data_IF_649777806457
#
_entry.id   IF_649777806457
#
_cell.length_a   1.000
_cell.length_b   1.000
_cell.length_c   1.000
_cell.angle_alpha   90.00
_cell.angle_beta   90.00
_cell.angle_gamma   90.00
#
_symmetry.space_group_name_H-M   'P 1'
#
loop_
_entity.id
_entity.type
_entity.pdbx_description
1 polymer ?
#
# COMPACT_ATOMS: atom_id res chain seq x y z
N UNK A 1 -36.29 31.67 71.82
CA UNK A 1 -37.71 30.98 72.46
C UNK A 1 -38.64 31.31 71.60
N UNK A 2 -40.01 30.33 71.69
CA UNK A 2 -40.92 30.11 71.34
C UNK A 2 -41.79 31.55 70.34
N UNK A 3 -42.86 31.07 69.34
CA UNK A 3 -43.32 30.32 68.86
C UNK A 3 -44.24 30.01 67.38
N UNK A 4 -44.70 29.39 66.70
CA UNK A 4 -45.59 29.33 65.88
C UNK A 4 -46.86 29.89 65.76
N UNK A 5 -47.91 30.38 65.12
CA UNK A 5 -48.49 29.31 63.65
C UNK A 5 -48.93 30.87 62.99
N UNK A 6 -49.78 30.18 62.10
CA UNK A 6 -50.54 29.23 61.10
C UNK A 6 -50.93 29.00 59.57
N UNK A 7 -52.05 29.05 59.39
CA UNK A 7 -52.53 29.05 57.52
C UNK A 7 -53.81 29.69 57.92
N UNK A 8 -54.57 30.12 56.43
CA UNK A 8 -54.49 29.74 55.12
C UNK A 8 -55.44 30.69 54.28
N UNK A 9 -56.17 30.22 53.36
CA UNK A 9 -56.29 28.97 52.83
C UNK A 9 -56.15 28.98 51.28
N UNK A 10 -56.87 28.62 50.15
CA UNK A 10 -56.58 28.43 48.78
C UNK A 10 -57.38 29.03 47.80
N UNK A 11 -57.13 29.28 46.82
CA UNK A 11 -58.39 29.20 45.19
C UNK A 11 -57.39 28.82 43.87
N UNK A 12 -57.54 28.87 43.17
CA UNK A 12 -56.71 28.71 41.80
C UNK A 12 -57.75 29.17 40.23
N UNK A 13 -56.65 29.63 39.80
CA UNK A 13 -57.24 29.85 38.22
C UNK A 13 -55.92 29.70 37.30
N UNK A 14 -56.25 29.59 36.02
CA UNK A 14 -54.80 29.17 35.65
C UNK A 14 -54.53 30.10 34.23
N UNK A 15 -53.18 30.49 34.29
CA UNK A 15 -51.69 30.57 33.61
C UNK A 15 -52.46 31.55 32.16
N UNK A 16 -51.43 31.66 31.03
CA UNK A 16 -50.13 31.49 31.14
C UNK A 16 -48.65 32.30 30.88
N UNK A 17 -47.22 31.77 31.40
CA UNK A 17 -46.29 31.78 32.28
C UNK A 17 -45.83 32.47 30.33
N UNK A 18 -45.14 33.71 30.36
CA UNK A 18 -44.25 34.11 29.07
C UNK A 18 -42.82 33.88 29.20
N UNK A 19 -42.39 32.83 27.87
CA UNK A 19 -41.25 32.50 27.97
C UNK A 19 -40.34 33.39 27.06
N UNK A 20 -39.05 33.58 27.49
CA UNK A 20 -38.53 34.71 26.84
C UNK A 20 -37.44 33.70 25.74
N UNK A 21 -37.72 33.79 24.48
CA UNK A 21 -37.11 33.27 23.39
C UNK A 21 -36.13 34.12 23.34
N UNK A 22 -34.68 33.46 23.69
CA UNK A 22 -33.34 33.87 23.18
C UNK A 22 -33.23 33.00 21.86
N UNK A 23 -33.00 33.06 20.97
CA UNK A 23 -32.98 33.00 19.49
C UNK A 23 -31.94 31.69 20.16
N UNK A 24 -32.45 30.77 19.08
CA UNK A 24 -31.70 29.38 18.77
C UNK A 24 -30.84 29.84 17.09
N UNK A 25 -30.04 29.60 16.82
CA UNK A 25 -29.27 29.71 15.48
C UNK A 25 -29.92 28.78 14.95
N UNK A 26 -30.31 28.13 14.03
CA UNK A 26 -30.22 26.35 13.53
C UNK A 26 -28.64 26.25 13.24
N UNK A 27 -28.29 25.48 13.42
CA UNK A 27 -26.95 24.87 13.38
C UNK A 27 -27.61 24.29 12.25
N UNK A 28 -26.52 24.81 10.73
CA UNK A 28 -26.83 24.32 9.58
C UNK A 28 -26.13 23.01 9.65
N UNK A 29 -26.61 22.28 9.91
CA UNK A 29 -25.74 20.55 9.49
C UNK A 29 -25.02 20.85 8.17
N UNK A 30 -23.93 20.64 8.79
CA UNK A 30 -23.00 20.77 7.31
C UNK A 30 -22.85 19.14 6.44
N UNK A 31 -23.85 19.95 5.32
CA UNK A 31 -24.43 19.07 4.15
C UNK A 31 -23.25 17.99 3.49
N UNK A 32 -23.69 16.71 4.45
CA UNK A 32 -22.19 15.83 4.18
C UNK A 32 -22.19 15.23 2.45
N UNK A 33 -23.46 15.69 1.61
CA UNK A 33 -22.98 15.51 0.03
C UNK A 33 -21.98 16.89 -0.48
N UNK A 34 -21.45 17.35 0.12
CA UNK A 34 -20.27 17.74 -0.98
C UNK A 34 -19.62 16.93 -1.68
N UNK A 35 -20.17 16.86 -2.95
CA UNK A 35 -19.68 15.89 -4.26
C UNK A 35 -18.33 15.28 -3.85
N UNK A 36 -18.25 13.99 -4.13
CA UNK A 36 -17.02 13.18 -3.76
C UNK A 36 -15.78 13.87 -4.85
N UNK A 37 -14.80 15.04 -4.10
CA UNK A 37 -14.08 15.86 -5.21
C UNK A 37 -12.77 14.77 -5.76
N UNK A 38 -12.06 15.23 -6.47
CA UNK A 38 -11.52 14.67 -6.90
C UNK A 38 -11.27 12.88 -8.32
N UNK A 39 -10.41 12.49 -8.11
CA UNK A 39 -10.73 11.02 -9.18
C UNK A 39 -10.61 10.00 -8.38
N UNK A 40 -11.11 9.29 -8.74
CA UNK A 40 -10.89 7.55 -8.56
C UNK A 40 -10.33 6.54 -8.68
N UNK A 41 -9.38 5.59 -8.35
CA UNK A 41 -8.85 4.66 -8.91
C UNK A 41 -9.11 3.17 -7.84
N UNK A 42 -9.58 2.46 -8.66
CA UNK A 42 -9.51 0.79 -8.24
C UNK A 42 -7.86 0.37 -9.13
N UNK A 43 -7.49 -0.31 -7.98
CA UNK A 43 -5.88 -1.24 -8.52
C UNK A 43 -5.92 -2.64 -7.98
N UNK A 44 -5.95 -3.77 -8.73
CA UNK A 44 -5.70 -4.96 -8.74
C UNK A 44 -4.13 -4.78 -9.13
N UNK A 45 -3.39 -6.14 -8.43
CA UNK A 45 -1.67 -6.60 -8.29
C UNK A 45 -1.53 -7.42 -7.51
N UNK A 46 -0.36 -8.63 -8.46
CA UNK A 46 -0.10 -9.77 -7.43
C UNK A 46 1.23 -9.39 -7.04
N UNK A 47 1.76 -9.96 -6.02
CA UNK A 47 3.45 -9.48 -5.58
C UNK A 47 3.71 -11.41 -5.55
N UNK A 48 5.04 -11.47 -6.42
CA UNK A 48 6.39 -12.78 -6.32
C UNK A 48 7.13 -13.00 -4.61
N UNK A 49 5.86 -13.69 -4.76
CA UNK A 49 6.97 -14.43 -3.18
C UNK A 49 5.38 -15.23 -2.53
N UNK A 50 4.98 -14.03 -1.61
CA UNK A 50 3.29 -14.33 -1.07
C UNK A 50 2.55 -15.41 -1.85
N UNK A 51 2.75 -15.12 -2.92
CA UNK A 51 1.52 -15.23 -4.37
C UNK A 51 1.81 -16.88 -4.34
N UNK A 52 0.34 -17.65 -4.13
CA UNK A 52 0.37 -19.26 -4.23
C UNK A 52 -0.27 -19.56 -5.29
N UNK A 53 -0.06 -20.27 -6.34
CA UNK A 53 -0.74 -20.68 -7.61
C UNK A 53 -1.53 -21.87 -7.35
N UNK A 54 -1.54 -22.49 -6.73
CA UNK A 54 -2.82 -23.29 -6.17
C UNK A 54 -4.26 -22.83 -5.44
N UNK A 55 -3.77 -21.24 -5.22
CA UNK A 55 -5.71 -20.71 -4.29
C UNK A 55 -5.59 -19.27 -5.61
N UNK A 56 -4.52 -19.39 -6.19
CA UNK A 56 -4.19 -17.50 -7.03
C UNK A 56 -4.44 -16.40 -6.33
N UNK A 57 -4.17 -17.06 -4.58
CA UNK A 57 -3.97 -15.78 -3.74
C UNK A 57 -2.45 -15.31 -3.18
N UNK A 58 -2.41 -14.56 -2.65
CA UNK A 58 -1.19 -14.30 -2.09
C UNK A 58 -1.56 -14.70 -0.15
N UNK A 59 -0.47 -14.80 0.86
CA UNK A 59 -0.50 -14.98 1.84
C UNK A 59 -0.04 -13.48 3.05
N UNK A 60 -1.10 -13.87 3.80
CA UNK A 60 -1.03 -12.70 4.80
C UNK A 60 0.20 -12.75 6.12
N UNK A 61 0.86 -13.20 5.81
CA UNK A 61 1.71 -13.66 7.09
C UNK A 61 2.81 -12.42 7.87
N UNK A 62 3.07 -11.84 6.99
CA UNK A 62 3.14 -10.15 7.68
C UNK A 62 2.10 -9.78 8.57
N UNK A 63 0.60 -9.98 8.07
CA UNK A 63 -0.91 -9.66 9.05
C UNK A 63 -0.60 -10.47 10.19
N UNK A 64 -0.75 -11.59 10.07
CA UNK A 64 -0.57 -12.89 10.55
C UNK A 64 0.42 -12.36 12.06
N UNK A 65 1.56 -12.01 11.59
CA UNK A 65 2.31 -11.83 12.71
C UNK A 65 2.64 -10.72 13.61
N UNK A 66 1.86 -9.62 12.96
CA UNK A 66 1.50 -8.30 13.50
C UNK A 66 2.70 -7.22 13.20
N UNK A 67 3.44 -7.44 11.90
CA UNK A 67 4.75 -6.94 11.47
C UNK A 67 4.45 -5.76 10.40
N UNK A 68 2.76 -5.42 9.68
CA UNK A 68 2.58 -4.48 9.02
C UNK A 68 2.55 -2.92 9.64
N UNK A 69 3.22 -2.01 9.38
CA UNK A 69 3.29 -1.13 10.51
C UNK A 69 1.84 0.00 10.13
N UNK A 70 1.47 0.81 11.53
CA UNK A 70 0.41 1.05 11.08
C UNK A 70 -0.07 2.36 10.76
N UNK A 71 1.78 3.15 10.28
CA UNK A 71 1.64 4.18 9.51
C UNK A 71 2.23 4.29 7.99
N UNK A 72 1.94 4.48 7.22
CA UNK A 72 2.62 4.35 5.80
C UNK A 72 3.64 4.20 5.68
N UNK A 73 4.75 3.05 5.26
CA UNK A 73 6.29 3.32 5.07
C UNK A 73 7.20 4.22 4.37
N UNK A 74 6.38 4.83 3.85
CA UNK A 74 7.18 5.28 2.47
C UNK A 74 7.71 6.69 2.71
N UNK A 75 7.26 7.22 3.95
CA UNK A 75 7.87 8.71 4.52
C UNK A 75 9.31 9.02 4.03
N UNK A 76 10.01 7.78 4.07
CA UNK A 76 11.35 7.74 4.19
C UNK A 76 12.04 8.12 2.34
N UNK A 77 13.15 7.85 2.27
CA UNK A 77 13.92 7.75 1.18
C UNK A 77 13.75 6.14 0.38
N UNK A 78 13.40 5.94 -1.06
CA UNK A 78 13.59 7.28 -2.06
C UNK A 78 12.55 7.67 -2.40
N UNK A 79 11.18 7.23 -1.79
CA UNK A 79 9.92 8.22 -2.17
C UNK A 79 9.63 9.28 -1.49
N UNK A 80 10.12 9.48 -0.43
CA UNK A 80 10.02 11.01 0.58
C UNK A 80 8.56 11.41 0.88
N UNK A 81 7.67 10.68 0.67
CA UNK A 81 6.09 10.66 0.75
C UNK A 81 5.33 10.84 1.98
N UNK A 82 5.51 12.42 1.79
CA UNK A 82 4.98 13.23 3.04
C UNK A 82 3.62 12.35 3.42
N UNK A 83 2.96 11.58 2.75
CA UNK A 83 1.51 11.37 3.19
C UNK A 83 1.66 10.63 4.74
N UNK A 84 -0.24 10.97 5.12
CA UNK A 84 -0.48 10.43 6.74
C UNK A 84 -1.44 9.41 6.91
N UNK A 85 -1.42 8.56 5.74
CA UNK A 85 -2.19 7.48 6.00
C UNK A 85 -1.88 6.62 6.92
N UNK A 86 -3.04 6.28 7.65
CA UNK A 86 -2.75 5.12 8.66
C UNK A 86 -3.55 4.08 8.87
N UNK A 87 -3.62 3.20 8.68
CA UNK A 87 -4.11 1.61 9.12
C UNK A 87 -5.17 1.24 10.18
N UNK A 88 -6.34 1.50 9.75
CA UNK A 88 -7.56 1.79 10.77
C UNK A 88 -8.28 0.51 10.97
N UNK A 89 -8.60 0.55 12.18
CA UNK A 89 -9.45 -0.98 12.54
C UNK A 89 -10.53 -1.76 11.78
N UNK A 90 -11.10 -0.89 10.76
CA UNK A 90 -11.95 -1.21 9.61
C UNK A 90 -11.10 -2.38 8.31
N UNK A 91 -10.21 -1.88 8.39
CA UNK A 91 -8.73 -2.54 7.08
C UNK A 91 -8.29 -3.82 7.90
N UNK A 92 -8.11 -3.34 9.67
CA UNK A 92 -7.51 -4.83 10.45
C UNK A 92 -8.22 -5.52 10.60
N UNK A 93 -9.28 -5.25 10.70
CA UNK A 93 -10.11 -6.37 10.88
C UNK A 93 -10.43 -7.91 9.73
N UNK A 94 -9.83 -6.86 8.05
CA UNK A 94 -10.16 -7.96 7.20
C UNK A 94 -9.64 -9.41 7.34
N UNK A 95 -9.92 -10.36 6.49
CA UNK A 95 -9.80 -12.00 6.71
C UNK A 95 -10.17 -12.96 5.45
N UNK A 96 -9.14 -14.17 5.63
CA UNK A 96 -9.97 -14.53 4.44
C UNK A 96 -9.07 -14.56 2.64
N UNK A 97 -10.07 -13.91 1.89
CA UNK A 97 -9.38 -13.06 0.61
C UNK A 97 -8.79 -11.95 1.10
N UNK A 98 -9.24 -11.20 1.75
CA UNK A 98 -9.34 -10.01 1.94
C UNK A 98 -8.29 -9.82 2.84
N UNK A 99 -7.59 -10.31 3.43
CA UNK A 99 -6.71 -10.27 4.89
C UNK A 99 -5.39 -9.39 4.04
N UNK A 100 -4.69 -8.59 4.87
CA UNK A 100 -4.09 -7.81 4.33
C UNK A 100 -2.72 -8.27 4.08
N UNK A 101 -1.51 -7.82 3.04
CA UNK A 101 -0.64 -8.76 2.63
C UNK A 101 0.43 -7.42 3.28
N UNK A 102 0.83 -6.41 2.55
CA UNK A 102 1.21 -5.34 2.56
C UNK A 102 0.91 -3.82 1.97
N UNK A 103 1.68 -2.85 2.74
CA UNK A 103 1.65 -1.42 2.24
C UNK A 103 1.85 -1.36 0.62
N UNK A 104 1.66 -0.54 -0.57
CA UNK A 104 1.62 -0.27 -1.67
C UNK A 104 1.77 1.70 -1.90
N UNK A 105 2.71 1.84 -2.30
CA UNK A 105 2.33 3.27 -2.93
C UNK A 105 1.79 3.64 -4.27
N UNK A 106 0.83 3.99 -4.56
CA UNK A 106 0.25 4.46 -6.18
C UNK A 106 0.91 5.89 -6.49
N UNK A 107 1.31 5.85 -7.57
CA UNK A 107 1.74 6.89 -7.91
C UNK A 107 1.01 7.85 -9.62
N UNK A 108 0.65 8.85 -9.61
CA UNK A 108 0.02 8.95 -10.54
C UNK A 108 0.92 10.02 -11.34
N UNK A 109 0.97 10.32 -12.68
CA UNK A 109 1.95 11.06 -13.84
C UNK A 109 1.11 11.90 -14.45
N UNK A 110 1.50 13.24 -15.09
CA UNK A 110 0.69 13.61 -15.79
C UNK A 110 1.05 13.23 -17.59
N UNK A 111 -0.01 13.11 -18.44
CA UNK A 111 0.59 12.66 -20.15
C UNK A 111 1.35 14.11 -20.28
N UNK A 112 1.50 15.38 -20.31
CA UNK A 112 1.86 16.17 -20.68
C UNK A 112 3.21 16.37 -20.11
N UNK A 113 3.68 16.03 -19.18
CA UNK A 113 4.84 16.15 -18.52
C UNK A 113 5.00 14.84 -17.31
N UNK A 114 5.38 13.93 -17.92
CA UNK A 114 4.86 12.25 -17.22
C UNK A 114 6.63 12.02 -15.91
N UNK A 115 7.75 13.01 -16.21
CA UNK A 115 8.52 13.20 -15.27
C UNK A 115 7.90 14.17 -13.72
N UNK A 116 7.22 14.43 -14.27
CA UNK A 116 6.12 15.13 -12.89
C UNK A 116 4.81 14.03 -12.17
N UNK A 117 5.29 13.72 -10.77
CA UNK A 117 4.65 12.74 -10.09
C UNK A 117 3.25 14.35 -10.06
N UNK A 118 2.03 13.75 -10.61
CA UNK A 118 0.82 14.82 -10.15
C UNK A 118 0.45 14.41 -8.69
N UNK A 119 0.12 13.20 -8.49
CA UNK A 119 0.07 12.77 -7.30
C UNK A 119 0.61 11.75 -6.69
N UNK A 120 0.52 11.11 -5.42
CA UNK A 120 0.93 9.93 -4.88
C UNK A 120 -0.32 9.49 -3.50
N UNK A 121 -0.83 8.15 -3.41
CA UNK A 121 -1.11 8.02 -2.02
C UNK A 121 -0.88 6.59 -1.77
N UNK A 122 -0.87 6.30 -0.28
CA UNK A 122 -0.63 4.76 0.29
C UNK A 122 -2.17 4.25 0.80
N UNK A 123 -1.67 2.89 -0.08
CA UNK A 123 -3.02 1.82 0.12
C UNK A 123 -2.33 0.61 0.97
N UNK A 124 -3.16 -0.26 1.25
CA UNK A 124 -3.39 -1.12 1.22
C UNK A 124 -3.18 -2.62 0.15
N UNK A 125 -2.42 -3.94 -0.03
CA UNK A 125 -2.96 -4.92 -0.83
C UNK A 125 -3.33 -5.75 -0.14
N UNK A 126 -4.30 -6.28 -0.41
CA UNK A 126 -5.16 -7.43 -0.10
C UNK A 126 -4.64 -8.84 -0.93
N UNK A 127 -5.10 -10.24 -0.34
CA UNK A 127 -4.30 -11.30 -0.63
C UNK A 127 -5.11 -12.11 -2.49
N UNK A 128 -6.56 -11.33 -2.79
CA UNK A 128 -6.82 -11.50 -3.98
C UNK A 128 -6.28 -10.76 -5.27
N UNK A 129 -5.39 -9.70 -4.38
CA UNK A 129 -4.49 -8.73 -5.41
C UNK A 129 -5.51 -7.28 -5.07
N UNK A 130 -6.47 -7.20 -4.15
CA UNK A 130 -7.27 -5.71 -4.56
C UNK A 130 -6.64 -4.79 -3.62
N UNK A 131 -6.79 -3.32 -4.11
CA UNK A 131 -5.70 -2.42 -3.23
C UNK A 131 -6.57 -1.23 -2.92
N UNK A 132 -6.96 -1.39 -1.50
CA UNK A 132 -8.07 -0.85 -0.44
C UNK A 132 -7.27 0.25 0.27
N UNK A 133 -8.45 1.16 0.30
CA UNK A 133 -8.38 2.74 1.72
C UNK A 133 -7.57 2.08 3.34
N UNK A 134 -6.78 2.37 3.99
CA UNK A 134 -6.33 1.88 4.89
C UNK A 134 -7.45 2.50 6.08
N UNK A 135 -7.97 3.58 5.51
CA UNK A 135 -8.52 3.58 6.74
C UNK A 135 -9.93 3.17 7.03
N UNK A 136 -10.70 2.74 5.72
CA UNK A 136 -12.19 2.50 5.79
C UNK A 136 -12.41 1.15 4.95
N UNK A 137 -10.83 0.64 4.71
CA UNK A 137 -11.48 -0.96 3.64
C UNK A 137 -12.05 -0.91 2.14
N UNK A 138 -12.00 0.39 1.42
CA UNK A 138 -12.87 0.79 0.40
C UNK A 138 -11.68 0.23 -0.81
N UNK A 139 -12.40 -0.48 -1.49
CA UNK A 139 -11.19 -0.21 -2.75
C UNK A 139 -12.16 0.97 -3.53
N UNK A 140 -10.98 1.48 -4.88
CA UNK A 140 -11.56 2.76 -5.21
C UNK A 140 -10.65 4.05 -4.39
N UNK A 141 -9.27 4.16 -4.56
CA UNK A 141 -8.58 5.23 -4.22
C UNK A 141 -9.01 6.42 -4.42
N UNK A 142 -9.49 7.31 -3.49
CA UNK A 142 -9.48 8.57 -3.87
C UNK A 142 -8.55 9.71 -4.49
N UNK A 143 -8.21 10.79 -5.00
CA UNK A 143 -7.16 11.50 -4.95
C UNK A 143 -7.93 12.81 -5.36
N UNK A 144 -8.33 13.66 -4.25
CA UNK A 144 -9.40 15.18 -4.24
C UNK A 144 -8.98 16.04 -5.03
N UNK A 145 -7.42 16.39 -4.96
CA UNK A 145 -6.86 17.00 -5.59
C UNK A 145 -6.85 17.43 -7.20
N UNK A 146 -7.03 15.87 -7.92
CA UNK A 146 -6.86 16.07 -9.10
C UNK A 146 -8.34 15.65 -9.49
N UNK A 147 -8.39 16.08 -10.92
CA UNK A 147 -9.38 16.75 -11.83
C UNK A 147 -9.83 15.74 -12.80
N UNK A 148 -10.58 15.05 -13.15
CA UNK A 148 -10.76 13.97 -14.75
C UNK A 148 -10.01 14.49 -15.78
N UNK A 149 -9.16 13.50 -15.90
CA UNK A 149 -8.47 13.58 -17.64
C UNK A 149 -7.50 12.33 -16.93
N UNK A 150 -6.90 12.39 -17.87
CA UNK A 150 -5.90 11.53 -18.88
C UNK A 150 -4.10 11.49 -17.67
N UNK A 151 -4.17 10.30 -17.08
CA UNK A 151 -2.71 9.64 -16.42
C UNK A 151 -1.94 8.85 -16.18
N UNK A 152 -0.57 8.43 -16.08
CA UNK A 152 -0.24 7.59 -15.93
C UNK A 152 0.01 6.68 -14.79
N UNK A 153 -0.78 6.04 -14.67
CA UNK A 153 -1.15 4.85 -13.05
C UNK A 153 0.38 4.13 -13.24
N UNK A 154 0.61 4.17 -12.14
CA UNK A 154 1.64 3.02 -11.35
C UNK A 154 1.35 2.38 -10.12
N UNK A 155 2.28 1.57 -9.46
CA UNK A 155 2.21 0.59 -8.16
C UNK A 155 3.57 1.04 -8.02
N UNK A 156 3.67 1.09 -6.60
CA UNK A 156 5.37 0.73 -5.79
C UNK A 156 4.74 -0.30 -4.97
N UNK A 157 5.93 -1.08 -4.58
CA UNK A 157 6.20 -1.91 -3.07
C UNK A 157 7.53 -1.41 -2.51
N UNK A 158 7.82 -2.09 -1.28
CA UNK A 158 9.21 -1.42 -0.81
C UNK A 158 10.37 -2.37 -0.97
N UNK A 159 10.07 -3.79 -1.84
CA UNK A 159 10.87 -5.08 -1.91
C UNK A 159 10.53 -5.69 -3.38
N UNK A 160 10.02 -5.13 -4.18
CA UNK A 160 9.67 -5.34 -5.20
C UNK A 160 9.23 -3.95 -6.55
N UNK A 161 9.96 -4.83 -7.87
CA UNK A 161 9.67 -3.70 -9.20
C UNK A 161 8.38 -2.70 -8.90
N UNK A 162 8.36 -2.22 -9.08
CA UNK A 162 7.48 -0.88 -9.67
C UNK A 162 7.03 -0.98 -10.93
N UNK A 163 5.83 -0.95 -11.58
CA UNK A 163 4.92 -0.93 -13.20
C UNK A 163 4.52 0.29 -13.38
N UNK A 164 4.30 0.88 -14.57
CA UNK A 164 3.48 2.12 -14.79
C UNK A 164 2.60 1.62 -15.94
N UNK A 165 1.74 1.84 -16.55
CA UNK A 165 1.09 1.77 -17.53
C UNK A 165 1.87 2.34 -18.45
N UNK A 166 1.61 1.70 -19.82
CA UNK A 166 2.53 1.72 -20.73
C UNK A 166 1.16 3.15 -21.83
N UNK A 167 0.55 3.11 -22.03
CA UNK A 167 -0.62 4.19 -22.22
C UNK A 167 -1.05 4.83 -21.03
N UNK A 168 -1.89 5.75 -20.70
CA UNK A 168 -2.52 6.91 -20.12
C UNK A 168 -3.97 6.26 -19.80
N UNK A 169 -4.45 6.11 -18.66
CA UNK A 169 -5.59 5.75 -18.06
C UNK A 169 -6.69 7.25 -17.88
N UNK A 170 -7.85 6.81 -18.73
CA UNK A 170 -8.87 8.47 -18.16
C UNK A 170 -9.31 7.76 -16.92
N UNK A 171 -9.30 9.12 -15.97
CA UNK A 171 -10.21 8.85 -14.89
C UNK A 171 -10.72 9.94 -14.58
N UNK A 172 -12.01 9.53 -13.54
CA UNK A 172 -13.33 10.52 -13.37
C UNK A 172 -13.68 10.24 -11.87
N UNK A 173 -14.63 10.63 -11.38
CA UNK A 173 -15.44 10.39 -9.89
C UNK A 173 -15.86 9.04 -10.29
N UNK A 174 -16.27 8.62 -11.44
CA UNK A 174 -16.86 7.40 -11.77
C UNK A 174 -15.51 6.20 -11.55
N UNK A 175 -14.19 6.16 -11.49
CA UNK A 175 -13.09 5.88 -11.78
C UNK A 175 -12.64 5.37 -12.60
N UNK A 176 -11.45 4.32 -12.74
CA UNK A 176 -11.71 2.68 -13.48
C UNK A 176 -11.00 1.91 -13.04
N UNK A 177 -10.56 1.10 -13.35
CA UNK A 177 -9.59 -0.50 -12.86
C UNK A 177 -8.65 -0.57 -13.47
N UNK A 178 -7.00 -0.26 -12.89
CA UNK A 178 -6.55 -1.01 -13.08
C UNK A 178 -5.91 -2.06 -12.92
N UNK A 179 -5.50 -2.98 -13.80
CA UNK A 179 -5.03 -4.99 -12.97
C UNK A 179 -3.78 -5.08 -13.48
N UNK A 180 -2.84 -4.69 -12.57
CA UNK A 180 -1.34 -5.14 -13.06
C UNK A 180 -1.04 -6.22 -12.68
N UNK A 181 -2.20 -7.27 -12.15
CA UNK A 181 -2.15 -9.04 -12.58
C UNK A 181 -2.71 -9.25 -13.65
N UNK A 182 -3.27 -8.61 -14.27
CA UNK A 182 -3.41 -9.08 -15.66
C UNK A 182 -2.29 -8.97 -17.12
N UNK A 183 -2.41 -9.83 -17.71
CA UNK A 183 -1.74 -9.95 -19.04
C UNK A 183 -1.93 -8.89 -19.96
N UNK A 184 -3.36 -8.17 -19.94
CA UNK A 184 -3.93 -7.36 -21.17
C UNK A 184 -3.70 -6.13 -20.53
N UNK A 185 -2.93 -5.87 -19.10
CA UNK A 185 -2.60 -4.41 -18.72
C UNK A 185 -1.16 -4.14 -19.33
N UNK A 186 -1.11 -3.43 -20.74
CA UNK A 186 0.41 -3.17 -20.82
C UNK A 186 1.19 -2.14 -20.15
N UNK A 187 2.10 -2.40 -19.71
CA UNK A 187 3.28 -1.94 -18.81
C UNK A 187 4.14 -1.01 -19.71
N UNK A 188 4.68 -0.20 -19.02
CA UNK A 188 5.74 0.62 -20.07
C UNK A 188 7.14 0.22 -20.01
N UNK A 189 8.02 0.83 -21.11
CA UNK A 189 8.94 -0.41 -20.91
C UNK A 189 9.25 -1.74 -21.49
N UNK A 190 10.19 -2.74 -20.71
CA UNK A 190 9.87 -4.12 -20.98
C UNK A 190 9.09 -4.71 -19.69
N UNK A 191 8.17 -5.51 -20.32
CA UNK A 191 7.24 -6.12 -19.39
C UNK A 191 8.36 -7.08 -18.46
N UNK A 192 8.18 -6.53 -17.13
CA UNK A 192 9.27 -7.35 -15.78
C UNK A 192 8.54 -8.33 -15.49
N UNK A 193 7.40 -8.70 -15.56
CA UNK A 193 6.25 -8.88 -14.15
C UNK A 193 6.49 -10.28 -14.84
N UNK A 194 6.26 -10.99 -13.69
CA UNK A 194 6.45 -12.97 -13.41
C UNK A 194 5.11 -13.30 -14.03
N UNK A 195 4.97 -14.47 -15.16
CA UNK A 195 3.80 -15.32 -15.54
C UNK A 195 3.70 -16.20 -14.34
N UNK A 196 2.59 -16.37 -13.68
CA UNK A 196 2.44 -17.58 -12.85
C UNK A 196 0.64 -18.28 -12.44
N UNK A 197 0.19 -18.69 -12.61
CA UNK A 197 -1.26 -19.23 -12.46
C UNK A 197 -2.13 -18.53 -12.97
N UNK A 198 -1.56 -17.96 -14.36
CA UNK A 198 -2.40 -17.12 -15.39
C UNK A 198 -2.45 -15.68 -15.41
N UNK A 199 -1.89 -15.13 -14.14
CA UNK A 199 -1.62 -13.14 -13.93
C UNK A 199 -0.16 -13.24 -14.33
N UNK A 200 0.19 -11.70 -13.60
CA UNK A 200 1.29 -11.03 -13.87
C UNK A 200 1.60 -10.66 -12.06
N UNK A 201 2.75 -10.98 -11.94
CA UNK A 201 3.48 -10.59 -10.76
C UNK A 201 4.26 -9.94 -10.58
N UNK A 202 4.23 -8.86 -9.87
CA UNK A 202 5.44 -7.80 -9.50
C UNK A 202 6.90 -8.65 -8.97
N UNK A 203 7.90 -8.68 -9.65
CA UNK A 203 9.41 -9.30 -9.14
C UNK A 203 9.62 -8.97 -7.78
N UNK A 204 9.62 -9.60 -7.11
CA UNK A 204 10.71 -9.08 -5.81
C UNK A 204 12.00 -9.59 -5.98
N UNK A 205 13.02 -8.46 -4.94
CA UNK A 205 14.33 -8.56 -5.36
C UNK A 205 14.67 -7.13 -5.09
N UNK A 206 14.21 -6.27 -5.15
CA UNK A 206 14.39 -4.97 -5.58
C UNK A 206 14.36 -4.40 -3.55
N UNK A 207 15.79 -4.29 -2.90
CA UNK A 207 15.82 -4.11 -1.39
C UNK A 207 16.33 -2.79 -1.48
N UNK A 208 17.06 -2.12 -2.43
CA UNK A 208 17.76 -0.77 -2.05
C UNK A 208 16.40 0.19 -2.77
N UNK A 209 15.73 -0.02 -3.64
CA UNK A 209 14.78 0.51 -4.10
C UNK A 209 14.68 1.40 -5.08
N UNK A 210 15.45 1.38 -5.96
CA UNK A 210 16.11 2.27 -7.18
C UNK A 210 15.36 1.73 -8.44
N UNK A 211 14.48 0.80 -7.98
CA UNK A 211 13.82 0.02 -9.66
C UNK A 211 14.64 -1.08 -10.17
N UNK A 212 15.54 -1.37 -9.49
CA UNK A 212 15.98 -2.15 -10.35
C UNK A 212 16.77 -3.76 -9.08
N UNK A 213 16.32 -4.89 -10.04
CA UNK A 213 16.71 -6.16 -9.50
C UNK A 213 18.92 -6.01 -9.80
N UNK A 214 19.41 -6.36 -8.79
CA UNK A 214 21.07 -6.38 -9.26
C UNK A 214 21.38 -7.67 -7.95
N UNK A 215 21.63 -8.76 -8.66
CA UNK A 215 22.31 -9.91 -7.61
C UNK A 215 23.58 -9.52 -7.50
N UNK A 216 24.23 -8.97 -8.83
CA UNK A 216 25.79 -8.89 -8.24
C UNK A 216 26.41 -7.80 -9.22
N UNK A 217 26.89 -6.88 -8.94
CA UNK A 217 27.91 -5.53 -9.40
C UNK A 217 27.54 -4.50 -8.50
N UNK A 218 27.87 -3.01 -8.94
CA UNK A 218 27.56 -1.75 -7.72
C UNK A 218 25.85 -1.89 -7.57
N UNK A 219 25.90 -1.60 -6.21
CA UNK A 219 24.52 -1.21 -6.12
C UNK A 219 23.62 -2.23 -5.65
N UNK A 220 23.95 -3.59 -5.62
CA UNK A 220 23.47 -5.01 -5.25
C UNK A 220 22.50 -5.51 -4.42
N UNK A 221 21.32 -5.94 -4.63
CA UNK A 221 20.41 -5.62 -3.42
C UNK A 221 21.09 -6.82 -2.37
N UNK A 222 22.19 -7.99 -3.12
CA UNK A 222 22.23 -9.30 -2.10
C UNK A 222 23.16 -8.41 -1.17
N UNK A 223 24.03 -7.77 -1.33
CA UNK A 223 24.60 -6.96 -0.13
C UNK A 223 24.13 -5.92 0.52
N UNK A 224 22.72 -5.60 0.44
CA UNK A 224 22.06 -4.90 1.34
C UNK A 224 21.41 -5.95 2.02
N UNK A 225 20.39 -6.93 1.58
CA UNK A 225 20.11 -8.20 2.43
C UNK A 225 21.12 -9.08 3.28
N UNK A 226 22.25 -9.22 2.96
CA UNK A 226 23.24 -9.60 3.64
C UNK A 226 23.70 -8.74 4.81
N UNK A 227 24.17 -6.97 4.22
CA UNK A 227 24.32 -6.37 5.89
C UNK A 227 23.34 -6.64 6.28
N UNK A 228 21.92 -6.36 6.36
CA UNK A 228 20.63 -6.20 7.02
C UNK A 228 20.23 -7.63 7.81
N UNK A 229 20.85 -8.60 7.42
CA UNK A 229 20.75 -9.80 8.29
C UNK A 229 22.64 -9.63 9.04
N UNK A 230 23.53 -9.76 8.92
CA UNK A 230 24.67 -9.44 9.29
C UNK A 230 24.65 -8.43 10.34
N UNK A 231 24.41 -7.23 10.04
CA UNK A 231 24.24 -6.33 11.55
C UNK A 231 22.99 -6.44 11.94
N UNK A 232 21.58 -7.14 12.12
CA UNK A 232 20.54 -7.35 12.84
C UNK A 232 20.83 -7.41 14.17
N UNK A 233 20.23 -6.69 15.45
CA UNK A 233 20.48 -6.81 16.77
C UNK A 233 20.08 -8.69 17.06
N UNK A 234 20.84 -8.43 17.94
CA UNK A 234 20.82 -10.24 18.16
C UNK A 234 21.66 -11.31 17.59
N UNK A 235 22.35 -10.92 16.43
CA UNK A 235 23.15 -11.79 15.25
C UNK A 235 24.53 -11.34 15.93
N UNK A 236 25.10 -11.37 17.02
CA UNK A 236 26.48 -10.98 17.50
C UNK A 236 27.27 -11.36 17.03
N UNK A 237 27.12 -13.29 16.38
CA UNK A 237 27.92 -14.05 15.85
C UNK A 237 28.08 -13.60 13.77
N UNK A 238 27.62 -13.01 13.26
CA UNK A 238 27.43 -12.47 12.38
C UNK A 238 27.39 -13.35 11.18
N UNK A 239 25.94 -14.44 11.88
CA UNK A 239 26.05 -15.94 10.88
C UNK A 239 24.98 -14.98 9.55
N UNK A 240 25.23 -15.64 8.37
CA UNK A 240 24.41 -15.13 7.12
C UNK A 240 23.04 -16.08 6.98
N UNK A 241 23.18 -17.03 8.06
CA UNK A 241 21.76 -17.90 8.11
C UNK A 241 21.14 -17.36 9.46
N UNK A 242 21.07 -16.63 9.73
CA UNK A 242 20.13 -15.23 10.59
C UNK A 242 19.07 -15.35 10.13
N UNK A 243 18.06 -15.55 10.33
CA UNK A 243 16.41 -15.48 10.57
C UNK A 243 16.42 -14.22 11.28
N UNK A 244 15.98 -12.72 10.09
CA UNK A 244 16.08 -11.54 10.83
C UNK A 244 14.27 -10.79 10.28
N UNK A 245 13.35 -11.42 11.63
CA UNK A 245 12.17 -11.59 11.71
C UNK A 245 11.75 -9.79 11.69
N UNK A 246 10.62 -9.33 10.92
CA UNK A 246 10.09 -7.86 11.29
C UNK A 246 9.23 -7.52 9.87
N UNK A 247 9.48 -6.39 9.79
CA UNK A 247 8.90 -5.05 8.42
C UNK A 247 10.13 -5.06 8.36
N UNK A 248 10.53 -5.67 7.30
CA UNK A 248 12.60 -5.55 7.19
C UNK A 248 12.06 -5.13 5.32
N UNK A 249 13.15 -4.56 5.01
CA UNK A 249 13.41 -4.29 3.49
C UNK A 249 14.54 -5.52 3.52
N UNK A 250 14.34 -6.45 2.44
CA UNK A 250 15.21 -7.51 2.25
C UNK A 250 14.33 -9.18 2.27
N UNK A 251 13.04 -9.00 2.82
CA UNK A 251 11.93 -9.82 2.90
C UNK A 251 11.29 -9.77 1.62
N UNK A 252 11.87 -10.28 0.66
CA UNK A 252 11.05 -10.52 -0.93
C UNK A 252 10.27 -11.56 -0.58
N UNK A 253 10.14 -12.76 0.16
CA UNK A 253 9.28 -13.34 -0.09
C UNK A 253 7.99 -13.25 1.14
N UNK A 254 7.80 -12.10 1.49
CA UNK A 254 7.03 -11.28 2.58
C UNK A 254 6.23 -12.08 4.06
N UNK A 255 7.41 -13.57 3.91
CA UNK A 255 7.27 -14.42 5.09
C UNK A 255 7.43 -13.72 7.03
N UNK A 256 7.51 -12.68 6.42
CA UNK A 256 8.47 -11.65 7.68
C UNK A 256 9.34 -12.05 8.28
N UNK A 257 10.39 -12.81 7.51
CA UNK A 257 11.88 -12.78 7.81
C UNK A 257 12.78 -13.03 6.60
N UNK A 258 13.30 -11.58 6.90
CA UNK A 258 13.99 -12.03 5.74
C UNK A 258 15.77 -12.68 6.48
N UNK A 259 16.24 -13.81 4.98
CA UNK A 259 17.31 -14.46 5.10
C UNK A 259 17.94 -14.68 3.96
N UNK A 260 19.31 -14.48 3.85
CA UNK A 260 20.32 -14.67 2.91
C UNK A 260 20.60 -15.90 3.07
N UNK A 261 20.77 -17.10 3.59
CA UNK A 261 21.63 -18.55 3.36
C UNK A 261 20.49 -19.15 4.34
N UNK A 262 20.62 -20.31 3.26
CA UNK A 262 19.59 -21.51 4.03
C UNK A 262 18.40 -21.66 3.36
N UNK A 263 17.77 -22.83 3.40
CA UNK A 263 16.45 -23.23 2.94
C UNK A 263 15.20 -21.94 3.09
N UNK A 264 14.84 -22.04 1.76
CA UNK A 264 14.12 -21.16 1.79
C UNK A 264 14.42 -19.62 1.70
N UNK A 265 15.42 -19.42 1.47
CA UNK A 265 16.40 -17.57 1.69
C UNK A 265 15.92 -16.93 0.69
N UNK A 266 15.79 -15.50 0.65
CA UNK A 266 14.98 -14.38 0.35
C UNK A 266 16.11 -14.04 -1.12
N UNK A 267 17.81 -14.00 -1.33
CA UNK A 267 18.24 -14.64 -2.10
C UNK A 267 18.15 -14.92 -3.38
N UNK A 268 17.74 -16.48 -3.06
CA UNK A 268 17.12 -17.40 -4.09
C UNK A 268 16.08 -16.69 -5.16
N UNK A 269 15.30 -15.76 -4.28
CA UNK A 269 14.29 -15.46 -5.06
C UNK A 269 14.90 -14.29 -6.38
N UNK A 270 16.21 -13.39 -5.60
CA UNK A 270 16.55 -12.11 -6.47
C UNK A 270 17.26 -12.64 -7.36
N UNK A 271 17.81 -14.08 -7.69
CA UNK A 271 18.64 -14.69 -7.93
C UNK A 271 17.90 -15.21 -9.31
N UNK A 272 17.00 -16.05 -9.16
CA UNK A 272 15.86 -16.68 -9.66
C UNK A 272 15.14 -15.95 -10.85
N UNK A 273 14.46 -14.09 -10.32
CA UNK A 273 14.88 -13.08 -11.11
C UNK A 273 15.85 -12.40 -11.96
N UNK A 274 16.56 -12.54 -11.57
CA UNK A 274 17.83 -11.85 -12.46
C UNK A 274 18.19 -12.95 -13.52
N UNK A 275 18.26 -14.66 -12.97
CA UNK A 275 18.84 -15.33 -13.95
C UNK A 275 17.99 -16.02 -14.90
N UNK A 276 16.35 -16.29 -14.75
CA UNK A 276 15.36 -16.46 -15.36
C UNK A 276 14.52 -15.41 -16.08
N UNK A 277 15.31 -13.79 -16.08
CA UNK A 277 14.67 -13.21 -17.16
C UNK A 277 14.97 -13.03 -18.60
N UNK A 278 13.34 -12.89 -19.09
CA UNK A 278 13.61 -13.09 -20.78
C UNK A 278 14.47 -12.49 -21.93
N UNK A 279 15.31 -11.77 -20.80
CA UNK A 279 15.94 -10.56 -21.52
C UNK A 279 17.63 -11.07 -21.20
N UNK A 280 17.89 -11.80 -20.35
CA UNK A 280 19.06 -12.40 -19.73
C UNK A 280 19.30 -13.32 -20.69
N UNK A 281 19.52 -13.81 -22.14
CA UNK A 281 19.63 -14.77 -22.71
C UNK A 281 20.81 -15.50 -22.50
N UNK A 282 21.83 -15.08 -21.58
CA UNK A 282 23.25 -15.86 -21.25
C UNK A 282 23.05 -16.41 -20.03
N UNK A 283 22.30 -15.87 -19.06
CA UNK A 283 22.34 -16.46 -17.25
C UNK A 283 23.40 -15.38 -16.69
N UNK A 284 23.27 -14.11 -17.24
CA UNK A 284 24.97 -13.41 -16.41
C UNK A 284 24.23 -13.10 -15.00
N UNK A 285 25.04 -12.67 -13.92
CA UNK A 285 24.92 -13.04 -12.52
C UNK A 285 24.78 -11.35 -12.04
N UNK A 286 25.30 -10.70 -13.55
CA UNK A 286 25.67 -9.34 -13.36
C UNK A 286 24.31 -8.80 -14.44
N UNK A 287 23.36 -8.81 -14.67
CA UNK A 287 21.99 -8.69 -15.27
C UNK A 287 21.42 -8.14 -14.46
N UNK A 288 21.08 -6.60 -14.94
CA UNK A 288 20.40 -6.00 -14.23
C UNK A 288 18.78 -5.68 -15.12
N UNK A 289 17.55 -6.32 -14.25
CA UNK A 289 16.15 -6.11 -14.25
C UNK A 289 15.62 -5.02 -13.79
N UNK A 290 15.59 -4.01 -14.89
CA UNK A 290 15.30 -2.91 -14.20
C UNK A 290 13.08 -2.82 -14.50
N UNK A 291 12.51 -2.41 -13.41
CA UNK A 291 11.45 -2.03 -13.65
C UNK A 291 11.10 -0.61 -14.57
N UNK A 292 12.12 -0.12 -14.81
CA UNK A 292 11.54 0.89 -16.07
C UNK A 292 10.74 2.41 -15.44
N UNK A 293 11.06 3.18 -15.15
CA UNK A 293 10.30 4.36 -15.08
C UNK A 293 10.47 5.35 -15.87
N UNK A 294 10.99 5.27 -17.10
CA UNK A 294 11.32 5.84 -18.03
C UNK A 294 10.10 6.82 -18.36
N UNK A 295 10.02 7.79 -18.00
CA UNK A 295 9.49 9.23 -18.22
C UNK A 295 10.72 9.85 -18.40
#
# INVERSE_FOLDING_TARGET
>A
MRLQSFYGPVMRLLLPVLLIWHGLMPIVAADSSLPVQGINLSLRVLLQGPYVDTTGLMHDRLSQSGFIPLSQPFAEAPWNYGGTEQLLPASMGMSGQDSLVDWVLLELRAVQSPRTVAARRAAILQRDGDVVEPATANVGINFPTLTAGDYYVGIRHRNHLAVFTANAVSLSQAGALVDFSSAATAVRGKDVRIASGGFRLLPGGDANRDNNLIAVGSGNDSNLLLASVLTADGNGGHNSSYRLSGYVAGDFNLDGTALFAGPGNDLALLLQNVLTNVSNINFAMNYIVSGNPDF
#
